data_IF_254545422973
#
_entry.id   IF_254545422973
#
_cell.length_a   1.000
_cell.length_b   1.000
_cell.length_c   1.000
_cell.angle_alpha   90.00
_cell.angle_beta   90.00
_cell.angle_gamma   90.00
#
_symmetry.space_group_name_H-M   'P 1'
#
loop_
_entity.id
_entity.type
_entity.pdbx_description
1 polymer ?
#
# COMPACT_ATOMS: atom_id res chain seq x y z
N UNK A 1 -30.06 -6.80 29.15
CA UNK A 1 -29.29 -6.26 29.80
C UNK A 1 -27.59 -6.09 29.95
N UNK A 2 -27.00 -6.72 29.31
CA UNK A 2 -25.49 -7.13 29.49
C UNK A 2 -24.70 -7.01 28.66
N UNK A 3 -25.52 -6.00 27.59
CA UNK A 3 -24.58 -5.72 26.56
C UNK A 3 -24.10 -4.01 26.61
N UNK A 4 -24.96 -3.09 27.53
CA UNK A 4 -24.54 -2.07 28.44
C UNK A 4 -23.99 -1.45 28.95
N UNK A 5 -23.21 -2.67 29.91
CA UNK A 5 -22.15 -2.65 31.13
C UNK A 5 -20.64 -2.85 30.26
N UNK A 6 -20.36 -3.17 28.98
CA UNK A 6 -19.40 -3.23 28.58
C UNK A 6 -19.05 -1.97 28.19
N UNK A 7 -19.75 -1.52 27.28
CA UNK A 7 -19.64 -0.21 26.62
C UNK A 7 -19.23 1.34 27.60
N UNK A 8 -19.54 0.66 28.60
CA UNK A 8 -19.30 2.17 29.89
C UNK A 8 -17.55 2.00 30.86
N UNK A 9 -17.56 0.98 30.32
CA UNK A 9 -16.08 0.21 30.49
C UNK A 9 -14.90 1.07 30.03
N UNK A 10 -15.08 0.42 29.10
CA UNK A 10 -14.58 0.94 27.92
C UNK A 10 -14.03 2.33 27.71
N UNK A 11 -15.10 2.80 27.49
CA UNK A 11 -14.68 4.87 27.78
C UNK A 11 -14.52 5.66 29.13
N UNK A 12 -14.23 4.34 30.22
CA UNK A 12 -13.68 5.16 31.29
C UNK A 12 -12.28 4.72 31.17
N UNK A 13 -11.79 3.38 30.66
CA UNK A 13 -10.58 3.45 30.63
C UNK A 13 -9.72 4.32 29.56
N UNK A 14 -9.76 4.55 28.40
CA UNK A 14 -9.65 4.96 27.64
C UNK A 14 -9.19 7.03 27.65
N UNK A 15 -10.48 7.04 28.53
CA UNK A 15 -10.13 8.79 29.31
C UNK A 15 -9.20 8.60 30.62
N UNK A 16 -8.56 7.15 31.61
CA UNK A 16 -7.69 7.65 32.23
C UNK A 16 -6.36 6.90 31.68
N UNK A 17 -5.83 6.80 30.79
CA UNK A 17 -4.87 6.55 30.09
C UNK A 17 -4.34 7.95 29.15
N UNK A 18 -5.57 8.54 28.75
CA UNK A 18 -5.28 9.85 28.31
C UNK A 18 -4.97 11.26 29.84
N UNK A 19 -5.35 11.15 30.47
CA UNK A 19 -5.04 11.99 32.15
C UNK A 19 -3.94 11.22 32.43
N UNK A 20 -3.70 9.86 32.33
CA UNK A 20 -2.50 9.61 32.58
C UNK A 20 -1.39 10.00 31.82
N UNK A 21 -1.46 10.18 30.52
CA UNK A 21 -0.29 10.83 29.41
C UNK A 21 -0.17 12.03 29.67
N UNK A 22 -1.21 13.09 29.82
CA UNK A 22 -1.02 14.69 30.22
C UNK A 22 -0.34 14.79 31.56
N UNK A 23 -0.44 13.77 32.60
CA UNK A 23 0.14 13.97 33.67
C UNK A 23 1.72 13.76 33.70
N UNK A 24 1.67 12.60 32.91
CA UNK A 24 3.26 12.61 32.80
C UNK A 24 3.99 13.74 32.29
N UNK A 25 3.91 14.38 31.04
CA UNK A 25 4.12 15.44 30.03
C UNK A 25 4.43 16.79 31.14
N UNK A 26 3.38 16.78 32.46
CA UNK A 26 3.26 17.76 33.05
C UNK A 26 4.87 17.73 34.02
N UNK A 27 5.11 16.74 34.37
CA UNK A 27 6.07 16.21 35.43
C UNK A 27 7.03 16.39 35.06
N UNK A 28 7.66 16.26 33.88
CA UNK A 28 8.43 16.11 33.06
C UNK A 28 9.33 17.81 32.90
N UNK A 29 8.46 18.55 33.05
CA UNK A 29 8.47 20.39 32.62
C UNK A 29 8.42 21.09 34.02
N UNK A 30 8.38 20.56 35.34
CA UNK A 30 8.68 21.69 36.69
C UNK A 30 9.60 20.64 37.47
N UNK A 31 10.83 19.91 36.48
CA UNK A 31 11.81 20.50 37.98
C UNK A 31 13.02 21.19 36.60
N UNK A 32 13.12 22.18 36.99
CA UNK A 32 13.86 23.08 36.77
C UNK A 32 15.47 23.25 37.33
N UNK A 33 16.25 23.21 36.20
CA UNK A 33 17.78 23.90 36.94
C UNK A 33 18.91 23.38 37.43
N UNK A 34 20.08 22.88 36.79
CA UNK A 34 21.56 22.91 37.00
C UNK A 34 21.83 21.49 38.35
N UNK A 35 22.25 20.29 38.03
CA UNK A 35 23.12 19.86 37.74
C UNK A 35 22.87 18.22 37.48
N UNK A 36 22.83 17.94 36.23
CA UNK A 36 23.47 16.55 35.32
C UNK A 36 24.22 16.79 34.23
N UNK A 37 25.22 17.85 33.93
CA UNK A 37 25.89 17.40 33.16
C UNK A 37 26.76 16.43 33.59
N UNK A 38 26.90 15.36 34.33
CA UNK A 38 27.63 14.36 34.30
C UNK A 38 26.91 12.84 34.95
N UNK A 39 26.99 12.40 34.05
CA UNK A 39 26.37 11.33 33.92
C UNK A 39 25.06 10.77 32.78
N UNK A 40 25.17 11.35 31.48
CA UNK A 40 24.32 11.00 30.45
C UNK A 40 25.63 10.12 29.21
N UNK A 41 26.87 9.56 30.12
CA UNK A 41 27.24 8.75 29.55
C UNK A 41 26.76 7.05 30.34
N UNK A 42 25.71 7.00 30.97
CA UNK A 42 24.55 5.87 30.96
C UNK A 42 25.14 4.77 29.88
N UNK A 43 25.41 3.77 30.25
CA UNK A 43 25.84 2.47 29.11
C UNK A 43 24.50 2.38 28.49
N UNK A 44 24.78 2.56 27.24
CA UNK A 44 23.29 2.35 26.76
C UNK A 44 23.44 0.60 27.03
N UNK A 45 21.91 0.18 27.46
CA UNK A 45 21.79 -1.13 27.51
C UNK A 45 21.67 -1.73 26.64
N UNK A 46 23.03 -2.25 26.30
CA UNK A 46 23.44 -3.20 24.69
C UNK A 46 22.00 -4.41 25.06
N UNK A 47 21.39 -4.62 25.71
CA UNK A 47 20.15 -5.91 26.01
C UNK A 47 18.76 -5.12 25.62
N UNK A 48 18.32 -4.13 25.60
CA UNK A 48 17.54 -3.35 25.27
C UNK A 48 17.45 -2.76 23.59
N UNK A 49 16.58 -3.50 22.84
CA UNK A 49 16.10 -2.71 21.77
C UNK A 49 14.43 -2.66 21.25
N UNK A 50 14.45 -1.03 20.82
CA UNK A 50 13.26 -0.82 20.40
C UNK A 50 13.69 -0.56 18.96
N UNK A 51 12.46 -0.89 17.73
CA UNK A 51 12.37 -0.81 16.49
C UNK A 51 10.84 -1.05 15.48
N UNK A 52 11.17 0.10 14.54
CA UNK A 52 9.24 -0.49 14.22
C UNK A 52 9.86 -1.00 12.89
N UNK A 53 8.78 -1.76 12.54
CA UNK A 53 8.44 -2.15 11.82
C UNK A 53 7.01 -2.16 10.51
N UNK A 54 7.39 -1.15 9.40
CA UNK A 54 6.10 -1.39 8.52
C UNK A 54 6.33 -1.73 6.96
N UNK A 55 5.06 -1.89 6.19
CA UNK A 55 5.69 -2.31 4.72
C UNK A 55 4.61 -2.06 3.55
N UNK A 56 4.30 -2.05 2.35
CA UNK A 56 3.64 -1.73 1.34
C UNK A 56 2.66 -0.41 1.67
N UNK A 57 4.08 0.84 1.37
CA UNK A 57 3.83 2.42 1.58
C UNK A 57 2.99 2.41 0.23
N UNK A 58 3.16 1.84 -0.81
CA UNK A 58 2.96 2.14 -2.26
C UNK A 58 3.01 3.54 -2.88
N UNK A 59 4.01 4.15 -2.44
CA UNK A 59 4.12 5.93 -2.65
C UNK A 59 3.36 7.00 -1.64
N UNK A 60 2.70 5.99 -1.35
CA UNK A 60 1.54 6.89 -0.10
C UNK A 60 2.41 7.60 1.03
N UNK A 61 2.75 8.79 1.20
CA UNK A 61 3.85 9.80 1.71
C UNK A 61 3.25 9.69 3.10
N UNK A 62 1.59 9.69 3.32
CA UNK A 62 0.93 10.51 4.84
C UNK A 62 1.51 9.36 5.99
N UNK A 63 1.34 7.79 5.52
CA UNK A 63 1.61 6.75 6.35
C UNK A 63 3.65 7.00 6.99
N UNK A 64 3.75 7.14 5.70
CA UNK A 64 5.39 7.07 5.89
C UNK A 64 5.64 8.18 7.24
N UNK A 65 5.22 9.37 6.70
CA UNK A 65 5.64 10.93 7.57
C UNK A 65 5.33 10.51 8.85
N UNK A 66 3.64 9.79 9.27
CA UNK A 66 3.13 9.75 10.44
C UNK A 66 3.75 8.75 11.23
N UNK A 67 4.79 7.87 10.59
CA UNK A 67 5.85 7.15 11.32
C UNK A 67 6.98 7.54 11.45
N UNK A 68 7.76 8.35 10.55
CA UNK A 68 8.87 8.91 11.14
C UNK A 68 8.56 10.83 11.59
N UNK A 69 7.11 10.93 12.05
CA UNK A 69 7.11 11.97 12.83
C UNK A 69 7.48 11.41 13.90
N UNK A 70 6.55 9.73 14.72
CA UNK A 70 6.60 9.83 15.65
C UNK A 70 7.89 8.77 16.60
N UNK A 71 8.90 8.49 15.37
CA UNK A 71 10.23 8.12 15.48
C UNK A 71 11.33 8.69 15.79
N UNK A 72 10.94 10.39 15.24
CA UNK A 72 11.61 11.49 15.36
C UNK A 72 11.46 11.78 17.05
N UNK A 73 10.27 11.36 17.36
CA UNK A 73 9.65 12.06 18.84
C UNK A 73 10.37 10.88 19.47
N UNK A 74 9.82 9.63 19.49
CA UNK A 74 10.25 8.44 20.81
C UNK A 74 11.45 8.04 20.48
N UNK A 75 12.02 8.02 19.56
CA UNK A 75 13.74 7.33 18.86
C UNK A 75 13.71 6.06 19.44
N UNK A 76 12.90 5.22 18.68
CA UNK A 76 13.47 4.42 18.68
C UNK A 76 15.23 3.93 17.57
N UNK A 77 15.73 2.63 17.86
CA UNK A 77 16.57 2.35 17.81
C UNK A 77 16.86 2.19 16.07
N UNK A 78 15.84 1.96 15.13
CA UNK A 78 15.73 2.22 13.66
C UNK A 78 14.61 1.95 13.19
N UNK A 79 14.14 2.17 12.38
CA UNK A 79 13.06 1.84 11.08
C UNK A 79 13.42 0.75 10.31
N UNK A 80 12.22 -0.01 9.60
CA UNK A 80 12.17 -1.47 8.77
C UNK A 80 11.57 -0.75 8.09
N UNK A 81 11.54 -1.05 6.41
CA UNK A 81 10.58 -1.26 5.85
C UNK A 81 10.49 -2.23 4.91
N UNK A 82 9.27 -3.03 4.77
CA UNK A 82 9.50 -4.49 4.21
C UNK A 82 9.04 -4.47 2.69
N UNK A 83 9.74 -3.98 2.11
CA UNK A 83 9.52 -3.98 0.95
C UNK A 83 8.00 -2.95 0.15
N UNK A 84 7.63 -3.66 -1.05
CA UNK A 84 6.91 -2.46 -1.52
C UNK A 84 6.45 -0.78 -1.36
N UNK A 85 8.02 0.08 -1.65
CA UNK A 85 8.27 1.28 -1.43
C UNK A 85 7.14 1.89 -2.45
N UNK A 86 7.43 1.75 -3.86
CA UNK A 86 6.86 2.53 -5.00
C UNK A 86 5.46 1.76 -5.05
N UNK A 87 4.87 2.31 -5.99
CA UNK A 87 3.76 1.54 -6.88
C UNK A 87 3.85 0.95 -8.03
N UNK A 88 4.78 1.74 -8.95
CA UNK A 88 5.43 1.35 -10.12
C UNK A 88 6.72 1.41 -10.36
N UNK A 89 7.45 0.91 -9.79
CA UNK A 89 8.99 1.46 -9.65
C UNK A 89 9.71 2.34 -10.38
N UNK A 90 8.86 3.64 -10.47
CA UNK A 90 9.44 4.68 -11.39
C UNK A 90 10.83 5.20 -9.74
N UNK A 91 11.62 6.15 -10.81
CA UNK A 91 12.68 6.78 -10.39
C UNK A 91 11.98 8.17 -9.57
N UNK A 92 11.32 8.99 -9.53
CA UNK A 92 10.64 9.31 -9.22
C UNK A 92 10.13 9.38 -8.21
N UNK A 93 9.02 7.98 -7.75
CA UNK A 93 8.68 7.69 -6.74
C UNK A 93 9.59 7.26 -6.05
N UNK A 94 10.89 6.40 -6.15
CA UNK A 94 11.58 6.49 -5.02
C UNK A 94 12.38 7.12 -4.06
N UNK A 95 12.51 8.51 -5.23
CA UNK A 95 12.93 10.30 -4.94
C UNK A 95 12.07 10.52 -3.68
N UNK A 96 10.83 10.61 -4.21
CA UNK A 96 9.60 10.77 -2.93
C UNK A 96 9.15 10.09 -2.15
N UNK A 97 9.43 8.81 -1.73
CA UNK A 97 10.03 7.74 -0.54
C UNK A 97 11.12 8.16 -0.04
N UNK A 98 11.91 8.33 -0.35
CA UNK A 98 13.49 8.57 0.05
C UNK A 98 13.24 10.31 0.37
N UNK A 99 13.16 11.18 0.21
CA UNK A 99 12.95 12.55 1.00
C UNK A 99 12.17 12.55 2.43
N UNK A 100 11.01 11.26 2.08
CA UNK A 100 10.61 11.03 3.71
C UNK A 100 11.55 10.46 4.52
N UNK A 101 11.50 9.38 4.05
CA UNK A 101 12.35 8.43 4.98
C UNK A 101 13.86 8.98 5.25
N UNK A 102 14.59 10.07 4.54
CA UNK A 102 15.94 10.42 4.51
C UNK A 102 14.98 11.53 5.74
N UNK A 103 14.35 12.28 6.46
CA UNK A 103 13.83 13.31 7.38
C UNK A 103 13.85 12.04 8.89
N UNK A 104 14.31 11.06 9.26
CA UNK A 104 14.37 10.39 9.94
C UNK A 104 15.55 10.41 10.67
N UNK A 105 15.69 10.83 11.50
CA UNK A 105 16.62 10.76 12.95
C UNK A 105 17.50 9.64 13.16
N UNK A 106 16.53 8.89 13.28
CA UNK A 106 17.18 7.37 13.42
C UNK A 106 17.16 6.50 11.77
N UNK A 107 18.16 5.42 12.03
CA UNK A 107 18.58 4.82 10.62
C UNK A 107 17.27 4.14 10.48
N UNK A 108 17.38 4.26 8.93
CA UNK A 108 16.46 3.26 8.03
C UNK A 108 16.54 2.16 7.61
N UNK A 109 16.08 0.85 7.28
CA UNK A 109 16.45 -0.59 6.65
C UNK A 109 15.31 -0.58 5.66
N UNK A 110 15.63 -1.33 4.50
CA UNK A 110 14.49 -1.55 3.80
C UNK A 110 14.77 -2.66 3.08
N UNK A 111 13.96 -3.51 2.54
CA UNK A 111 13.72 -4.43 1.84
C UNK A 111 12.93 -3.70 0.54
N UNK A 112 13.41 -5.16 -0.69
CA UNK A 112 13.13 -4.56 -1.84
C UNK A 112 11.38 -5.46 -2.15
N UNK A 113 10.07 -4.94 -2.84
CA UNK A 113 9.05 -5.45 -2.77
C UNK A 113 8.66 -5.75 -4.57
N UNK A 114 7.71 -6.09 -4.89
CA UNK A 114 7.42 -6.96 -6.26
C UNK A 114 6.64 -5.60 -7.09
N UNK A 115 6.52 -4.41 -6.03
CA UNK A 115 6.04 -3.55 -6.91
C UNK A 115 7.06 -2.56 -7.40
N UNK A 116 8.51 -2.66 -6.56
CA UNK A 116 9.55 -1.80 -6.54
C UNK A 116 10.26 -2.03 -7.95
N UNK A 117 9.85 -3.88 -8.63
CA UNK A 117 10.73 -3.90 -9.75
C UNK A 117 10.03 -4.09 -11.49
N UNK A 118 8.81 -3.40 -10.53
CA UNK A 118 7.44 -2.55 -12.09
C UNK A 118 8.34 -1.76 -12.66
N UNK A 119 8.37 -1.37 -14.13
CA UNK A 119 9.00 -0.18 -14.88
C UNK A 119 10.74 -0.44 -14.64
N UNK A 120 11.09 -1.29 -14.85
CA UNK A 120 13.07 -2.03 -14.81
C UNK A 120 13.50 -1.20 -12.92
N UNK A 121 12.87 -0.57 -12.19
CA UNK A 121 12.81 0.41 -10.81
C UNK A 121 13.59 -0.49 -9.98
N UNK A 122 14.24 -1.77 -10.32
CA UNK A 122 15.15 -2.66 -8.95
C UNK A 122 16.12 -1.66 -9.02
N UNK A 123 16.69 -1.55 -10.24
CA UNK A 123 18.32 -0.59 -10.02
C UNK A 123 18.10 0.23 -9.39
N UNK A 124 16.49 1.29 -9.51
CA UNK A 124 16.66 2.56 -8.57
C UNK A 124 16.75 2.13 -6.99
N UNK A 125 15.97 0.98 -6.85
CA UNK A 125 15.90 0.62 -5.32
C UNK A 125 17.69 0.57 -4.97
N UNK A 126 18.44 -0.30 -5.67
CA UNK A 126 19.73 -0.20 -6.19
C UNK A 126 20.43 0.47 -5.49
N UNK A 127 20.45 1.75 -6.11
CA UNK A 127 20.79 3.37 -6.49
C UNK A 127 20.84 3.95 -4.91
N UNK A 128 19.18 3.97 -4.54
CA UNK A 128 18.92 4.83 -3.31
C UNK A 128 18.97 3.88 -2.14
N UNK A 129 18.52 2.53 -2.17
CA UNK A 129 18.76 1.90 -0.81
C UNK A 129 19.66 0.81 -0.56
N UNK A 130 20.05 0.87 -1.18
CA UNK A 130 21.93 -0.58 -1.41
C UNK A 130 20.99 -1.75 -1.72
N UNK A 131 21.60 -2.80 -1.36
CA UNK A 131 21.41 -4.40 -1.49
C UNK A 131 20.23 -4.65 -0.90
N UNK A 132 19.41 -5.48 -1.70
CA UNK A 132 18.23 -6.04 -0.80
C UNK A 132 18.06 -7.40 -0.12
N UNK A 133 19.64 -7.75 -0.06
CA UNK A 133 20.03 -8.77 0.48
C UNK A 133 21.39 -8.69 1.64
N UNK A 134 21.25 -9.01 2.74
CA UNK A 134 21.73 -8.45 3.84
C UNK A 134 21.52 -8.89 5.35
N UNK A 135 22.86 -8.66 6.55
CA UNK A 135 22.72 -8.61 7.86
C UNK A 135 23.22 -7.80 8.36
N UNK A 136 23.01 -7.36 9.64
CA UNK A 136 23.36 -6.86 11.00
C UNK A 136 22.67 -7.54 12.30
N UNK A 137 23.89 -6.88 13.24
CA UNK A 137 23.90 -7.39 14.47
C UNK A 137 23.05 -5.87 15.36
N UNK A 138 22.26 -5.70 16.11
CA UNK A 138 22.43 -4.68 17.16
C UNK A 138 21.68 -5.20 18.53
N UNK A 139 22.52 -4.72 19.47
CA UNK A 139 22.03 -5.45 20.91
C UNK A 139 21.84 -7.00 20.90
N UNK A 140 21.37 -7.92 21.76
CA UNK A 140 20.94 -9.03 21.65
C UNK A 140 20.39 -9.67 20.28
N UNK A 141 20.63 -8.99 19.19
CA UNK A 141 19.46 -9.49 18.00
C UNK A 141 20.63 -9.30 16.92
N UNK A 142 19.90 -10.63 15.58
CA UNK A 142 20.61 -10.79 14.54
C UNK A 142 19.43 -10.32 13.44
N UNK A 143 20.01 -9.41 12.58
CA UNK A 143 18.82 -9.27 11.73
C UNK A 143 19.28 -9.98 10.36
N UNK A 144 18.55 -10.64 9.76
CA UNK A 144 18.92 -10.95 8.32
C UNK A 144 17.90 -10.70 7.16
N UNK A 145 18.17 -10.01 6.00
CA UNK A 145 17.74 -9.32 5.16
C UNK A 145 17.82 -10.67 4.01
N UNK A 146 16.81 -10.52 3.31
CA UNK A 146 16.93 -11.12 1.85
C UNK A 146 15.99 -11.00 0.64
N UNK A 147 16.07 -11.31 -0.15
CA UNK A 147 15.10 -11.20 -1.55
C UNK A 147 13.82 -12.02 -2.11
N UNK A 148 13.06 -11.47 -2.13
CA UNK A 148 11.56 -12.48 -2.59
C UNK A 148 11.00 -11.70 -3.49
N UNK A 149 11.25 -10.11 -4.22
CA UNK A 149 10.37 -9.56 -4.81
C UNK A 149 9.91 -10.32 -6.22
N UNK A 150 10.38 -11.21 -6.60
CA UNK A 150 10.32 -12.12 -7.97
C UNK A 150 9.48 -13.19 -7.82
N UNK A 151 8.83 -13.08 -6.75
CA UNK A 151 7.79 -14.60 -6.29
C UNK A 151 8.48 -15.35 -6.11
N UNK A 152 10.29 -15.42 -6.04
CA UNK A 152 10.62 -16.67 -5.82
C UNK A 152 12.03 -16.47 -4.94
N UNK A 153 12.66 -17.24 -4.91
CA UNK A 153 14.11 -17.11 -4.07
C UNK A 153 15.07 -18.26 -5.14
N UNK A 154 16.25 -17.53 -5.41
CA UNK A 154 17.13 -17.89 -5.92
C UNK A 154 18.41 -18.60 -5.24
N UNK A 155 18.72 -20.75 -5.50
CA UNK A 155 19.60 -20.98 -4.26
C UNK A 155 21.02 -20.47 -4.15
N UNK A 156 21.64 -19.75 -4.98
CA UNK A 156 22.46 -18.50 -3.77
C UNK A 156 22.26 -17.65 -3.26
N UNK A 157 21.11 -17.17 -3.01
CA UNK A 157 20.50 -16.42 -2.14
C UNK A 157 19.78 -17.42 -0.74
N UNK A 158 19.51 -18.62 -0.63
CA UNK A 158 18.83 -19.31 -0.03
C UNK A 158 20.42 -19.72 0.89
N UNK A 159 21.43 -20.30 0.11
CA UNK A 159 22.30 -21.06 0.82
C UNK A 159 23.05 -19.56 1.75
N UNK A 160 23.12 -18.46 0.84
CA UNK A 160 23.65 -17.23 2.02
C UNK A 160 22.31 -16.68 2.97
N UNK A 161 21.77 -16.89 2.82
CA UNK A 161 20.39 -16.72 4.01
C UNK A 161 20.62 -18.05 5.42
N UNK A 162 21.08 -19.16 4.68
CA UNK A 162 21.78 -20.34 5.53
C UNK A 162 23.02 -20.49 6.22
N UNK A 163 24.08 -19.89 5.77
CA UNK A 163 25.18 -19.06 6.09
C UNK A 163 24.98 -18.73 7.12
N UNK A 164 24.53 -17.37 6.71
CA UNK A 164 24.30 -16.08 7.61
C UNK A 164 23.70 -16.57 8.61
N UNK A 165 22.55 -16.89 9.12
CA UNK A 165 21.41 -17.79 10.07
C UNK A 165 22.68 -18.52 10.96
N UNK A 166 23.26 -19.51 10.51
CA UNK A 166 23.64 -20.42 11.02
C UNK A 166 25.42 -20.08 12.11
N UNK A 167 25.73 -18.56 11.22
CA UNK A 167 26.95 -17.74 11.73
C UNK A 167 26.27 -17.52 13.15
N UNK A 168 25.36 -17.02 13.36
CA UNK A 168 24.46 -15.87 14.00
C UNK A 168 24.67 -16.24 15.53
N UNK A 169 24.93 -16.16 16.20
CA UNK A 169 24.83 -16.73 17.40
C UNK A 169 24.29 -15.17 18.64
N UNK A 170 23.67 -14.89 18.21
CA UNK A 170 22.76 -13.57 18.88
C UNK A 170 21.54 -14.49 19.39
N UNK A 171 20.87 -13.87 20.50
CA UNK A 171 19.87 -13.94 21.34
C UNK A 171 18.77 -14.24 20.46
N UNK A 172 17.98 -13.23 19.89
CA UNK A 172 17.53 -13.08 18.73
C UNK A 172 17.68 -13.04 17.56
N UNK A 173 17.41 -13.85 16.15
CA UNK A 173 17.44 -13.76 15.10
C UNK A 173 15.89 -13.40 14.47
N UNK A 174 15.83 -12.45 13.60
CA UNK A 174 14.91 -11.93 12.78
C UNK A 174 15.06 -12.12 11.42
N UNK A 175 14.15 -12.50 10.61
CA UNK A 175 14.50 -12.13 8.66
C UNK A 175 12.78 -11.20 8.39
N UNK A 176 13.66 -10.16 7.50
CA UNK A 176 13.11 -9.66 7.17
C UNK A 176 12.76 -9.62 5.29
N UNK A 177 11.91 -9.80 4.70
CA UNK A 177 11.72 -9.94 3.51
C UNK A 177 10.29 -10.03 2.45
N UNK A 178 9.82 -9.80 1.84
CA UNK A 178 8.35 -9.01 1.17
C UNK A 178 7.51 -9.96 1.21
N UNK A 179 7.92 -10.67 0.51
CA UNK A 179 6.53 -11.84 0.04
C UNK A 179 7.08 -13.06 1.19
N UNK A 180 6.02 -13.01 1.85
CA UNK A 180 5.64 -14.26 2.57
C UNK A 180 5.63 -15.58 2.12
N UNK A 181 6.48 -16.61 2.78
CA UNK A 181 6.55 -18.20 1.98
C UNK A 181 5.01 -18.45 1.59
N UNK A 182 4.32 -18.47 2.75
CA UNK A 182 2.48 -18.86 3.07
C UNK A 182 1.52 -17.64 2.70
N UNK A 183 0.49 -17.70 1.99
CA UNK A 183 -0.32 -16.74 2.53
C UNK A 183 -1.86 -17.68 3.83
N UNK A 184 -1.68 -16.27 4.56
CA UNK A 184 -2.80 -16.93 5.97
C UNK A 184 -3.67 -16.86 5.64
N UNK A 185 -4.18 -16.54 4.73
CA UNK A 185 -5.68 -16.17 4.07
C UNK A 185 -6.04 -17.74 3.92
N UNK A 186 -7.73 -18.22 4.38
CA UNK A 186 -8.28 -19.29 3.75
C UNK A 186 -8.43 -18.94 2.03
N UNK A 187 -7.71 -20.18 1.59
CA UNK A 187 -8.20 -20.27 0.19
C UNK A 187 -7.77 -19.07 -0.77
N UNK A 188 -6.31 -18.72 -0.58
CA UNK A 188 -5.65 -17.76 -1.04
C UNK A 188 -4.17 -18.08 -1.38
N UNK A 189 -3.60 -17.78 -2.09
CA UNK A 189 -2.25 -18.26 -2.46
C UNK A 189 -1.27 -17.27 -2.79
N UNK A 190 -1.15 -15.95 -1.74
CA UNK A 190 -0.17 -14.63 -2.66
C UNK A 190 1.28 -14.83 -1.65
N UNK A 191 1.46 -16.39 -1.55
CA UNK A 191 2.64 -15.94 -1.12
C UNK A 191 3.70 -16.68 -2.03
N UNK A 192 5.22 -16.74 -1.90
CA UNK A 192 6.07 -17.21 -2.57
C UNK A 192 5.20 -18.41 -3.64
N UNK A 193 5.51 -18.33 -5.28
CA UNK A 193 4.86 -19.08 -6.27
C UNK A 193 5.40 -20.58 -6.12
N UNK A 194 6.85 -20.84 -6.05
CA UNK A 194 7.43 -22.03 -5.61
C UNK A 194 6.95 -22.71 -4.22
N UNK A 195 5.85 -23.34 -4.09
CA UNK A 195 5.92 -24.21 -2.68
C UNK A 195 7.20 -24.88 -1.61
N UNK A 196 7.78 -25.31 -2.84
CA UNK A 196 9.00 -26.32 -2.52
C UNK A 196 9.96 -25.33 -1.88
N UNK A 197 10.42 -24.15 -2.37
CA UNK A 197 11.14 -23.26 -2.10
C UNK A 197 10.40 -22.68 -0.67
N UNK A 198 9.42 -22.20 -0.83
CA UNK A 198 8.62 -21.88 0.65
C UNK A 198 8.38 -23.14 1.65
N UNK A 199 8.47 -24.11 1.76
CA UNK A 199 8.86 -25.27 2.18
C UNK A 199 9.99 -25.12 3.23
N UNK A 200 10.84 -25.18 2.22
CA UNK A 200 12.16 -25.06 2.49
C UNK A 200 12.65 -23.94 3.80
N UNK A 201 12.44 -22.25 3.05
CA UNK A 201 12.35 -21.22 3.95
C UNK A 201 11.87 -21.60 5.28
N UNK A 202 10.84 -22.00 4.87
CA UNK A 202 10.22 -22.40 6.91
C UNK A 202 11.15 -23.49 7.34
N UNK A 203 11.48 -24.97 7.32
CA UNK A 203 12.04 -25.93 7.32
C UNK A 203 13.51 -25.14 8.01
N UNK A 204 14.23 -23.99 7.50
CA UNK A 204 15.45 -23.22 7.50
C UNK A 204 15.30 -22.49 8.85
N UNK A 205 13.81 -21.88 8.97
CA UNK A 205 13.80 -20.89 9.53
C UNK A 205 13.52 -21.76 11.42
N UNK A 206 12.66 -22.81 11.10
CA UNK A 206 12.59 -24.14 12.46
C UNK A 206 14.20 -24.12 12.48
N UNK A 207 15.02 -24.92 11.99
CA UNK A 207 16.15 -25.72 12.44
C UNK A 207 17.36 -24.29 12.70
N UNK A 208 17.14 -23.05 12.34
CA UNK A 208 17.80 -22.20 13.03
C UNK A 208 17.26 -20.95 13.96
N UNK A 209 16.64 -21.55 14.26
CA UNK A 209 15.63 -21.23 15.76
C UNK A 209 15.54 -19.80 15.37
N UNK A 210 14.52 -18.81 14.51
CA UNK A 210 14.26 -17.97 13.84
C UNK A 210 13.51 -17.58 15.02
N UNK A 211 13.25 -16.92 15.67
CA UNK A 211 12.28 -16.18 16.54
C UNK A 211 10.96 -15.17 15.87
N UNK A 212 11.39 -14.40 15.10
CA UNK A 212 10.29 -13.93 13.93
C UNK A 212 10.68 -13.16 12.71
N UNK A 213 10.20 -13.66 11.71
CA UNK A 213 10.02 -13.00 10.20
C UNK A 213 9.10 -12.33 10.06
N UNK A 214 9.56 -10.83 9.72
CA UNK A 214 8.74 -9.79 9.62
C UNK A 214 8.42 -9.84 7.62
N UNK A 215 7.40 -9.58 7.36
CA UNK A 215 7.38 -9.54 5.76
C UNK A 215 5.41 -8.80 5.63
N UNK A 216 5.71 -7.99 4.37
CA UNK A 216 4.89 -7.08 3.68
C UNK A 216 3.83 -8.22 2.75
N UNK A 217 3.62 -7.45 1.44
CA UNK A 217 2.94 -8.47 0.51
C UNK A 217 1.35 -8.68 0.56
N UNK A 218 0.82 -8.74 1.29
CA UNK A 218 -0.43 -9.30 1.78
C UNK A 218 -1.32 -8.38 2.04
N UNK A 219 -1.20 -6.84 2.23
CA UNK A 219 -1.67 -5.97 2.45
C UNK A 219 -2.34 -6.20 3.43
N UNK A 220 -2.26 -6.69 5.00
CA UNK A 220 -3.06 -6.93 5.78
C UNK A 220 -2.13 -6.70 7.47
N UNK A 221 -2.45 -6.66 8.21
CA UNK A 221 -1.87 -7.06 9.60
C UNK A 221 -2.01 -8.51 9.78
N UNK A 222 -1.39 -9.57 10.18
CA UNK A 222 -1.33 -11.15 10.24
C UNK A 222 -0.13 -11.48 11.11
N UNK A 223 -0.80 -11.93 12.20
CA UNK A 223 0.09 -12.93 13.47
C UNK A 223 0.03 -14.07 13.90
N UNK A 224 1.13 -14.76 13.24
CA UNK A 224 0.70 -16.53 13.72
C UNK A 224 2.22 -16.85 14.11
N UNK A 225 2.26 -18.51 14.42
CA UNK A 225 3.38 -18.96 15.05
C UNK A 225 3.11 -20.31 14.43
N UNK A 226 3.79 -20.67 13.88
CA UNK A 226 4.06 -21.66 12.84
C UNK A 226 5.54 -22.83 13.22
N UNK A 227 5.26 -23.85 14.17
CA UNK A 227 6.01 -24.69 14.52
C UNK A 227 7.42 -24.21 15.64
N UNK A 228 7.22 -22.84 16.06
CA UNK A 228 7.71 -22.03 17.22
C UNK A 228 8.50 -21.00 16.53
N UNK A 229 8.25 -20.59 14.97
CA UNK A 229 8.78 -19.28 14.35
C UNK A 229 7.62 -18.42 14.67
N UNK A 230 7.80 -17.02 14.55
CA UNK A 230 6.60 -16.03 14.37
C UNK A 230 6.47 -15.49 12.85
N UNK A 231 5.32 -15.59 12.50
CA UNK A 231 5.76 -14.72 11.47
C UNK A 231 4.68 -13.72 11.45
N UNK A 232 5.11 -12.46 11.58
CA UNK A 232 4.48 -11.44 11.05
C UNK A 232 4.04 -10.75 9.92
N UNK A 233 3.19 -10.13 9.16
CA UNK A 233 2.76 -9.48 7.82
C UNK A 233 2.03 -8.17 8.39
N UNK A 234 2.98 -6.99 7.80
CA UNK A 234 2.93 -5.46 8.31
C UNK A 234 2.77 -5.40 6.97
N UNK A 235 1.93 -5.50 6.19
CA UNK A 235 1.69 -4.72 4.76
C UNK A 235 0.14 -3.65 5.42
N UNK A 236 0.24 -2.08 6.12
CA UNK A 236 -0.58 -1.23 6.30
C UNK A 236 0.07 -0.07 6.72
N UNK A 237 1.25 0.19 5.68
CA UNK A 237 1.76 1.51 6.23
C UNK A 237 1.26 2.05 4.91
N UNK A 238 -0.25 2.31 4.21
CA UNK A 238 -0.55 3.45 3.27
C UNK A 238 -1.12 2.67 2.14
N UNK A 239 -0.66 1.37 1.64
CA UNK A 239 -1.31 0.64 0.55
C UNK A 239 -2.63 0.76 0.32
N UNK A 240 -3.89 0.36 -0.23
CA UNK A 240 -5.03 -0.35 -0.16
C UNK A 240 -4.86 -2.08 0.89
N UNK A 241 -5.70 -2.07 1.27
CA UNK A 241 -5.69 -3.82 2.29
C UNK A 241 -6.55 -4.52 1.40
N UNK A 242 -6.54 -5.66 2.06
CA UNK A 242 -6.56 -7.01 1.13
C UNK A 242 -7.40 -8.00 1.93
N UNK A 243 -7.70 -7.25 3.39
CA UNK A 243 -8.63 -7.84 4.18
C UNK A 243 -9.73 -6.75 4.94
N UNK A 244 -10.87 -7.78 5.13
CA UNK A 244 -11.88 -6.85 6.42
C UNK A 244 -10.91 -6.31 8.13
N UNK A 245 -11.38 -4.92 8.59
CA UNK A 245 -10.78 -4.85 9.69
C UNK A 245 -10.88 -5.72 10.54
N UNK A 246 -11.69 -6.87 10.88
CA UNK A 246 -11.72 -7.50 11.72
C UNK A 246 -10.74 -9.21 11.19
N UNK A 247 -10.31 -9.04 10.36
CA UNK A 247 -9.28 -9.68 9.90
C UNK A 247 -8.07 -9.49 9.53
N UNK A 248 -7.59 -8.21 9.99
CA UNK A 248 -6.80 -7.16 10.00
C UNK A 248 -6.39 -6.48 9.05
N UNK A 249 -7.15 -6.15 7.95
CA UNK A 249 -7.56 -4.78 7.78
C UNK A 249 -7.39 -3.97 8.20
N UNK A 250 -6.07 -3.25 8.84
CA UNK A 250 -6.03 -1.97 10.09
C UNK A 250 -4.90 -1.49 8.90
N UNK A 251 -4.42 -0.03 9.24
CA UNK A 251 -3.43 0.94 8.73
C UNK A 251 -2.73 0.73 9.85
N UNK A 252 -1.70 0.48 9.89
CA UNK A 252 -0.40 -0.01 11.30
C UNK A 252 0.83 0.13 10.72
N UNK A 253 1.96 0.35 11.74
CA UNK A 253 3.25 -0.37 11.92
C UNK A 253 3.11 -1.02 13.05
N UNK A 254 4.44 -1.83 13.30
CA UNK A 254 4.88 -2.72 14.48
C UNK A 254 5.84 -2.20 15.38
N UNK A 255 5.45 -1.89 16.40
CA UNK A 255 6.58 -1.32 17.68
C UNK A 255 7.09 -3.00 18.12
N UNK A 256 8.74 -3.02 17.99
CA UNK A 256 9.14 -4.27 18.35
C UNK A 256 9.91 -3.72 19.37
N UNK A 257 9.84 -4.29 20.44
CA UNK A 257 10.47 -4.10 21.72
C UNK A 257 11.16 -5.78 22.48
N UNK A 258 12.71 -5.50 22.55
CA UNK A 258 13.44 -6.65 23.62
C UNK A 258 13.72 -5.45 24.49
N UNK A 259 13.67 -6.24 26.41
CA UNK A 259 13.92 -6.03 26.85
C UNK A 259 13.87 -6.78 28.09
N UNK A 260 14.24 -6.73 29.53
CA UNK A 260 14.25 -7.88 30.53
C UNK A 260 12.90 -8.60 30.31
N UNK A 261 11.95 -8.33 29.93
CA UNK A 261 10.43 -9.09 30.26
C UNK A 261 10.99 -9.59 28.85
N UNK A 262 11.49 -10.00 27.87
CA UNK A 262 11.79 -10.38 26.77
C UNK A 262 11.09 -9.98 25.17
N UNK A 263 10.46 -10.22 24.61
CA UNK A 263 10.32 -9.74 23.20
C UNK A 263 8.62 -9.85 23.18
N UNK A 264 8.64 -8.25 22.80
CA UNK A 264 6.99 -7.66 22.60
C UNK A 264 6.89 -7.31 21.12
N UNK A 265 6.26 -7.46 20.77
CA UNK A 265 5.48 -7.29 19.43
C UNK A 265 4.13 -6.62 19.30
N UNK A 266 3.61 -5.33 18.75
CA UNK A 266 2.51 -4.89 18.91
C UNK A 266 1.65 -3.97 17.84
N UNK A 267 1.00 -4.07 17.14
CA UNK A 267 0.08 -2.96 15.90
C UNK A 267 0.24 -1.23 17.16
N UNK A 268 0.55 -0.57 16.08
CA UNK A 268 0.45 1.06 16.44
C UNK A 268 -0.59 1.11 14.70
N UNK A 269 -2.01 1.72 15.47
CA UNK A 269 -2.84 2.04 14.60
C UNK A 269 -2.12 3.30 13.38
N UNK A 270 -2.05 3.73 12.23
CA UNK A 270 -2.07 4.84 11.36
C UNK A 270 -3.63 5.30 11.56
N UNK A 271 -3.11 6.78 10.95
CA UNK A 271 -4.28 7.58 10.24
C UNK A 271 -4.89 6.63 9.07
N UNK A 272 -6.33 6.28 8.55
CA UNK A 272 -6.71 6.33 7.30
C UNK A 272 -5.97 6.89 6.02
N UNK A 273 -5.65 6.24 4.90
CA UNK A 273 -4.58 7.22 3.91
C UNK A 273 -5.98 8.43 2.98
N UNK A 274 -5.78 9.09 3.10
CA UNK A 274 -6.33 10.76 2.40
C UNK A 274 -5.91 10.68 1.10
N UNK A 275 -6.89 10.11 -0.21
CA UNK A 275 -6.26 9.88 -1.32
C UNK A 275 -6.69 11.50 -1.80
N UNK A 276 -5.79 12.08 -2.42
CA UNK A 276 -5.51 13.22 -3.15
C UNK A 276 -6.29 13.44 -4.48
N UNK A 277 -6.87 14.27 -4.75
CA UNK A 277 -8.15 15.09 -5.98
C UNK A 277 -7.56 14.57 -6.94
N UNK A 278 -6.08 14.81 -7.45
CA UNK A 278 -5.13 14.11 -8.27
C UNK A 278 -4.82 12.41 -8.06
N UNK A 279 -5.21 11.70 -7.49
CA UNK A 279 -5.15 10.28 -7.18
C UNK A 279 -6.14 9.59 -7.55
N UNK A 280 -6.01 8.02 -8.37
CA UNK A 280 -6.85 7.14 -7.92
C UNK A 280 -6.39 5.75 -7.85
N UNK A 281 -6.97 4.98 -7.34
CA UNK A 281 -6.74 3.70 -6.71
C UNK A 281 -7.27 2.92 -8.03
N UNK A 282 -6.28 1.98 -8.88
CA UNK A 282 -7.00 0.79 -9.79
C UNK A 282 -7.17 -0.28 -8.86
N UNK A 283 -7.89 -0.94 -8.90
CA UNK A 283 -8.07 -2.71 -7.69
C UNK A 283 -8.13 -3.63 -8.68
N UNK A 284 -7.74 -4.56 -8.84
CA UNK A 284 -7.53 -5.89 -9.76
C UNK A 284 -7.75 -6.89 -8.71
N UNK A 285 -8.29 -8.12 -9.15
CA UNK A 285 -8.73 -9.29 -8.27
C UNK A 285 -7.77 -9.34 -7.20
N UNK A 286 -6.28 -9.42 -7.77
CA UNK A 286 -5.13 -10.15 -7.49
C UNK A 286 -4.48 -9.18 -6.72
N UNK A 287 -4.02 -7.68 -6.82
CA UNK A 287 -2.90 -6.62 -6.77
C UNK A 287 -4.10 -4.97 -7.17
N UNK A 288 -3.60 -4.28 -6.00
CA UNK A 288 -4.15 -3.09 -5.97
C UNK A 288 -2.92 -1.66 -6.90
N UNK A 289 -3.00 -0.67 -7.61
CA UNK A 289 -2.35 0.55 -7.85
C UNK A 289 -2.68 1.82 -7.75
N UNK A 290 -2.30 2.50 -7.09
CA UNK A 290 -2.51 3.86 -6.81
C UNK A 290 -1.75 4.86 -7.45
N UNK A 291 -2.19 5.38 -8.04
CA UNK A 291 -1.75 6.23 -9.66
C UNK A 291 -1.93 7.69 -9.48
N UNK A 292 -1.04 8.62 -8.97
CA UNK A 292 -1.19 10.25 -9.04
C UNK A 292 -1.12 10.38 -10.72
N UNK A 293 -0.99 11.86 -10.62
CA UNK A 293 -1.69 12.69 -12.14
C UNK A 293 -0.25 12.47 -12.86
N UNK A 294 1.24 12.42 -11.91
CA UNK A 294 2.41 12.17 -12.59
C UNK A 294 2.62 11.13 -13.19
N UNK A 295 2.11 10.01 -12.71
CA UNK A 295 1.88 8.41 -13.03
C UNK A 295 1.20 8.13 -14.02
N UNK A 296 -0.69 8.84 -14.34
CA UNK A 296 -1.12 9.03 -15.16
C UNK A 296 -0.79 9.84 -16.56
N UNK A 297 0.44 10.92 -16.31
CA UNK A 297 1.09 11.21 -17.69
C UNK A 297 2.25 10.76 -17.86
N UNK A 298 3.02 9.58 -17.31
CA UNK A 298 3.87 8.76 -17.89
C UNK A 298 3.10 7.61 -19.09
N UNK A 299 1.83 7.31 -18.66
CA UNK A 299 1.15 6.65 -19.77
C UNK A 299 1.04 6.59 -20.53
N UNK A 300 0.51 6.11 -21.79
CA UNK A 300 -0.20 6.61 -23.49
C UNK A 300 -1.15 7.04 -23.07
N UNK A 301 -1.42 8.42 -23.81
CA UNK A 301 -2.51 9.30 -23.47
C UNK A 301 -2.99 8.94 -24.59
N UNK A 302 -4.86 9.40 -24.57
CA UNK A 302 -5.58 9.38 -26.02
C UNK A 302 -6.11 10.86 -26.23
N UNK A 303 -5.92 11.59 -26.89
CA UNK A 303 -6.95 12.85 -27.10
C UNK A 303 -7.78 13.46 -27.40
N UNK A 304 -8.98 13.46 -27.67
CA UNK A 304 -10.68 13.89 -28.45
C UNK A 304 -11.47 14.23 -28.16
N UNK A 305 -12.16 15.17 -29.01
CA UNK A 305 -13.36 16.10 -29.11
C UNK A 305 -14.32 15.19 -28.07
N UNK A 306 -15.26 15.49 -27.56
CA UNK A 306 -16.63 14.60 -26.97
C UNK A 306 -17.84 15.15 -26.46
N UNK A 307 -18.69 14.79 -26.11
CA UNK A 307 -19.68 15.77 -25.47
C UNK A 307 -20.32 14.70 -24.75
N UNK A 308 -21.73 14.60 -24.14
CA UNK A 308 -22.59 13.63 -23.59
C UNK A 308 -24.12 14.45 -23.98
N UNK A 309 -25.14 13.50 -24.05
CA UNK A 309 -26.59 14.00 -23.49
C UNK A 309 -26.83 13.69 -22.03
N UNK A 310 -27.06 14.49 -21.28
CA UNK A 310 -27.85 14.97 -19.97
C UNK A 310 -29.69 13.76 -20.17
N UNK A 311 -30.34 13.54 -19.46
CA UNK A 311 -31.24 13.11 -19.15
C UNK A 311 -32.30 13.82 -19.31
N UNK A 312 -32.85 15.04 -20.09
CA UNK A 312 -33.28 15.84 -20.49
C UNK A 312 -33.11 15.85 -21.73
N UNK A 313 -32.06 15.39 -22.82
CA UNK A 313 -31.38 15.05 -24.17
C UNK A 313 -30.71 16.31 -24.42
N UNK A 314 -30.07 17.29 -23.19
CA UNK A 314 -29.16 18.53 -23.85
C UNK A 314 -28.12 18.14 -23.69
N UNK A 315 -27.28 18.41 -25.02
CA UNK A 315 -25.74 18.12 -24.94
C UNK A 315 -24.91 19.08 -24.28
N UNK A 316 -23.56 18.11 -23.06
CA UNK A 316 -22.76 19.02 -21.97
C UNK A 316 -21.82 18.51 -22.23
N UNK A 317 -20.81 18.82 -21.85
CA UNK A 317 -19.48 18.38 -21.96
C UNK A 317 -18.55 18.12 -23.23
N UNK A 318 -19.07 19.23 -24.03
CA UNK A 318 -18.42 19.24 -25.21
C UNK A 318 -16.95 20.10 -24.87
N UNK A 319 -16.02 19.01 -25.77
CA UNK A 319 -14.60 20.06 -25.75
C UNK A 319 -13.48 18.77 -25.52
N UNK A 320 -12.12 18.97 -25.86
CA UNK A 320 -10.97 18.11 -25.83
C UNK A 320 -10.81 17.88 -24.71
N UNK A 321 -10.40 15.96 -24.54
CA UNK A 321 -10.34 15.87 -23.03
C UNK A 321 -9.04 14.72 -23.69
N UNK A 322 -7.91 14.67 -22.67
CA UNK A 322 -6.30 13.86 -22.49
C UNK A 322 -6.79 13.11 -21.52
N UNK A 323 -6.14 11.71 -21.52
CA UNK A 323 -6.60 10.59 -20.31
C UNK A 323 -5.94 9.45 -21.00
N UNK A 324 -5.67 8.98 -20.43
CA UNK A 324 -5.26 7.06 -20.32
C UNK A 324 -6.30 6.05 -20.86
N UNK A 325 -5.97 5.47 -21.43
CA UNK A 325 -6.95 4.01 -21.83
C UNK A 325 -7.52 3.74 -20.39
N UNK A 326 -8.96 3.57 -20.10
CA UNK A 326 -9.09 2.42 -18.98
C UNK A 326 -8.81 1.24 -19.16
N UNK A 327 -8.73 0.82 -19.95
CA UNK A 327 -8.02 -0.65 -20.49
C UNK A 327 -6.97 -1.07 -19.98
N UNK A 328 -5.84 0.28 -20.44
CA UNK A 328 -4.71 0.38 -20.18
C UNK A 328 -4.67 0.50 -18.44
N UNK A 329 -5.30 0.95 -17.66
CA UNK A 329 -4.98 1.11 -16.14
C UNK A 329 -5.52 -0.14 -15.51
N UNK A 330 -6.26 -1.11 -16.37
CA UNK A 330 -7.08 -2.10 -15.82
C UNK A 330 -5.87 -3.39 -16.26
N UNK A 331 -5.10 -3.17 -16.99
CA UNK A 331 -3.91 -3.92 -17.37
C UNK A 331 -2.98 -4.04 -16.68
N UNK A 332 -2.72 -3.05 -15.70
CA UNK A 332 -1.26 -2.76 -14.23
C UNK A 332 -1.84 -3.52 -13.53
N UNK A 333 -3.20 -3.73 -13.62
CA UNK A 333 -3.96 -4.61 -12.40
C UNK A 333 -4.30 -6.15 -12.33
N UNK A 334 -3.68 -6.36 -13.36
CA UNK A 334 -4.12 -8.27 -14.24
C UNK A 334 -5.28 -8.16 -14.95
N UNK A 335 -5.79 -6.98 -15.16
CA UNK A 335 -6.70 -7.25 -16.28
C UNK A 335 -8.01 -7.36 -16.02
N UNK A 336 -9.17 -7.22 -16.70
CA UNK A 336 -10.52 -8.32 -16.39
C UNK A 336 -10.98 -9.21 -17.45
N UNK A 337 -12.00 -10.08 -16.99
CA UNK A 337 -12.78 -10.85 -18.00
C UNK A 337 -14.12 -10.88 -18.17
N UNK A 338 -14.71 -11.46 -19.45
CA UNK A 338 -15.45 -11.11 -19.87
C UNK A 338 -17.02 -10.67 -19.13
N UNK A 339 -16.74 -11.97 -18.05
CA UNK A 339 -17.47 -12.14 -16.97
C UNK A 339 -17.52 -10.83 -15.44
N UNK A 340 -16.46 -10.12 -15.71
CA UNK A 340 -16.40 -9.06 -14.47
C UNK A 340 -17.14 -8.22 -14.60
N UNK A 341 -17.11 -7.51 -13.45
CA UNK A 341 -17.76 -5.72 -13.61
C UNK A 341 -16.77 -5.22 -13.15
N UNK A 342 -16.52 -4.01 -14.18
CA UNK A 342 -15.66 -2.52 -13.92
C UNK A 342 -16.72 -1.73 -12.74
N UNK A 343 -16.29 -1.02 -11.79
CA UNK A 343 -16.85 -0.39 -10.94
C UNK A 343 -15.90 0.97 -10.77
N UNK A 344 -16.72 1.90 -11.01
CA UNK A 344 -16.24 3.31 -10.88
C UNK A 344 -16.64 3.94 -9.59
N UNK A 345 -16.47 4.59 -8.89
CA UNK A 345 -16.26 5.38 -7.59
C UNK A 345 -15.82 6.94 -7.47
N UNK A 346 -16.75 7.78 -7.17
CA UNK A 346 -16.34 9.41 -7.31
C UNK A 346 -16.15 9.34 -5.43
N UNK A 347 -15.50 10.77 -5.53
CA UNK A 347 -15.78 11.05 -3.93
C UNK A 347 -16.87 11.34 -3.11
N UNK A 348 -17.51 12.06 -4.05
CA UNK A 348 -19.06 11.99 -3.53
C UNK A 348 -19.63 10.77 -3.23
N UNK A 349 -19.16 10.01 -3.50
CA UNK A 349 -20.15 8.32 -3.26
C UNK A 349 -20.65 7.92 -4.15
N UNK A 350 -20.92 8.50 -5.79
CA UNK A 350 -21.09 8.36 -6.95
C UNK A 350 -20.81 7.11 -7.04
N UNK A 351 -21.34 5.91 -7.73
CA UNK A 351 -21.12 4.84 -8.33
C UNK A 351 -21.64 4.77 -9.83
N UNK A 352 -21.08 3.99 -10.58
CA UNK A 352 -21.14 3.06 -11.56
C UNK A 352 -20.67 1.86 -12.16
N UNK A 353 -21.31 0.93 -12.98
CA UNK A 353 -21.25 -0.36 -13.41
C UNK A 353 -20.78 -0.13 -14.89
N UNK A 354 -19.66 -0.84 -15.38
CA UNK A 354 -19.32 -1.32 -16.73
C UNK A 354 -19.11 -2.49 -17.15
N UNK A 355 -19.35 -3.21 -17.78
CA UNK A 355 -19.33 -4.15 -18.31
C UNK A 355 -17.60 -4.36 -18.99
N UNK A 356 -17.62 -5.57 -19.41
CA UNK A 356 -16.23 -6.12 -20.34
C UNK A 356 -15.67 -5.11 -21.72
N UNK A 357 -17.01 -4.95 -22.46
CA UNK A 357 -17.05 -4.36 -23.58
C UNK A 357 -17.04 -2.86 -23.47
N UNK A 358 -17.61 -2.24 -22.27
CA UNK A 358 -17.05 -1.00 -22.11
C UNK A 358 -15.62 -0.45 -22.33
N UNK A 359 -14.79 -1.25 -21.57
CA UNK A 359 -13.28 -1.19 -21.41
C UNK A 359 -12.65 -1.68 -22.63
N UNK A 360 -13.16 -2.99 -23.32
CA UNK A 360 -12.40 -3.05 -24.14
C UNK A 360 -13.39 -3.74 -25.43
N UNK A 361 -13.71 -2.66 -26.26
CA UNK A 361 -14.97 -2.55 -26.83
C UNK A 361 -14.62 -3.55 -28.17
N UNK A 362 -15.47 -4.46 -28.63
CA UNK A 362 -15.46 -4.64 -29.98
C UNK A 362 -15.57 -4.03 -30.92
N UNK A 363 -15.86 -4.32 -32.38
CA UNK A 363 -15.73 -3.43 -33.26
C UNK A 363 -16.95 -2.28 -33.56
N UNK A 364 -17.78 -3.05 -33.12
CA UNK A 364 -18.94 -2.50 -32.32
C UNK A 364 -19.60 -0.88 -31.76
N UNK A 365 -19.25 -1.19 -30.95
CA UNK A 365 -19.05 -0.53 -29.42
C UNK A 365 -17.80 0.36 -29.61
N UNK A 366 -16.82 0.43 -30.31
CA UNK A 366 -16.12 0.82 -30.64
C UNK A 366 -16.42 2.09 -31.78
N UNK A 367 -17.05 1.77 -32.59
CA UNK A 367 -18.05 3.01 -33.69
C UNK A 367 -19.22 3.55 -32.75
N UNK A 368 -19.71 3.11 -32.03
CA UNK A 368 -20.32 3.83 -31.18
C UNK A 368 -20.31 4.72 -29.90
N UNK A 369 -19.52 4.08 -29.13
CA UNK A 369 -19.25 4.62 -27.83
C UNK A 369 -17.37 5.87 -28.15
N UNK A 370 -16.88 4.63 -28.95
CA UNK A 370 -15.31 4.94 -28.79
C UNK A 370 -14.47 4.68 -27.94
N UNK A 371 -13.21 4.72 -27.18
CA UNK A 371 -12.45 4.17 -26.11
C UNK A 371 -12.79 4.96 -25.23
N UNK A 372 -12.56 4.08 -24.12
CA UNK A 372 -13.17 4.19 -22.72
C UNK A 372 -11.78 5.32 -22.26
N UNK A 373 -11.78 6.59 -21.19
CA UNK A 373 -10.65 6.78 -21.13
C UNK A 373 -10.98 7.49 -19.49
N UNK A 374 -10.00 7.80 -18.93
CA UNK A 374 -9.85 8.40 -17.41
C UNK A 374 -9.12 9.79 -17.70
N UNK A 375 -9.81 10.39 -18.14
CA UNK A 375 -9.59 11.90 -18.44
C UNK A 375 -8.86 12.73 -17.05
N UNK A 376 -7.45 12.77 -17.15
CA UNK A 376 -7.09 14.31 -16.64
C UNK A 376 -6.43 15.32 -16.82
N UNK A 377 -7.23 15.43 -18.00
CA UNK A 377 -7.43 17.19 -18.66
C UNK A 377 -8.69 17.56 -19.33
N UNK A 378 -8.83 18.58 -19.87
CA UNK A 378 -9.99 18.87 -20.29
C UNK A 378 -9.63 20.64 -20.98
N UNK A 379 -9.79 20.74 -21.82
CA UNK A 379 -9.34 21.68 -22.78
C UNK A 379 -8.01 23.01 -22.31
N UNK A 380 -7.32 21.99 -22.30
CA UNK A 380 -6.13 22.56 -21.86
C UNK A 380 -5.31 22.61 -20.22
N UNK A 381 -6.71 22.26 -19.69
CA UNK A 381 -6.55 22.38 -18.05
C UNK A 381 -6.75 21.21 -17.55
N UNK A 382 -5.40 20.76 -17.03
CA UNK A 382 -5.54 19.49 -16.08
C UNK A 382 -6.08 19.14 -14.71
N UNK A 383 -6.23 18.24 -14.44
CA UNK A 383 -6.82 18.09 -12.57
C UNK A 383 -6.21 18.83 -11.94
N UNK A 384 -7.09 18.70 -10.70
CA UNK A 384 -6.65 20.19 -9.76
C UNK A 384 -7.56 21.29 -10.04
N UNK A 385 -6.97 22.11 -11.11
CA UNK A 385 -7.63 22.88 -12.01
C UNK A 385 -8.77 23.00 -13.02
N UNK A 386 -8.98 21.84 -13.29
CA UNK A 386 -10.37 21.33 -13.42
C UNK A 386 -11.46 20.84 -12.38
N UNK A 387 -12.23 21.67 -12.71
CA UNK A 387 -13.90 21.94 -11.70
C UNK A 387 -14.31 20.37 -11.27
N UNK A 388 -14.27 19.52 -12.61
CA UNK A 388 -14.95 18.78 -12.50
C UNK A 388 -13.96 16.95 -11.97
N UNK A 389 -12.60 17.71 -11.87
CA UNK A 389 -11.53 16.51 -11.56
C UNK A 389 -11.62 15.39 -12.43
N UNK A 390 -10.58 14.37 -12.38
CA UNK A 390 -10.82 12.70 -12.79
C UNK A 390 -12.09 12.62 -13.48
N UNK A 391 -11.93 12.29 -14.37
CA UNK A 391 -13.48 12.10 -15.15
C UNK A 391 -13.52 10.65 -16.10
N UNK A 392 -14.23 9.63 -16.40
CA UNK A 392 -14.62 8.68 -17.21
C UNK A 392 -15.25 9.39 -18.67
N UNK A 393 -15.05 9.28 -19.71
CA UNK A 393 -15.18 9.94 -20.57
C UNK A 393 -15.16 8.90 -21.73
N UNK A 394 -15.99 8.69 -22.61
CA UNK A 394 -16.19 8.13 -23.85
C UNK A 394 -15.75 9.00 -25.22
N UNK A 395 -15.06 8.23 -25.75
CA UNK A 395 -14.55 9.50 -26.89
C UNK A 395 -15.11 8.72 -28.37
N UNK A 396 -16.30 8.69 -28.57
CA UNK A 396 -16.97 8.61 -30.10
C UNK A 396 -16.62 8.65 -30.97
N UNK A 397 -16.68 8.23 -32.15
CA UNK A 397 -15.62 8.54 -33.65
C UNK A 397 -16.07 10.35 -34.24
N UNK A 398 -17.90 10.55 -34.18
CA UNK A 398 -18.67 11.75 -33.55
C UNK A 398 -18.49 12.66 -32.59
N UNK A 399 -17.62 12.45 -32.20
CA UNK A 399 -17.75 13.32 -30.86
C UNK A 399 -18.79 13.59 -29.97
N UNK A 400 -19.90 12.49 -30.25
CA UNK A 400 -21.48 12.85 -29.69
C UNK A 400 -21.82 11.48 -28.78
N UNK A 401 -21.69 11.08 -27.58
CA UNK A 401 -21.89 10.33 -26.84
C UNK A 401 -23.73 10.53 -26.74
N UNK A 402 -24.48 10.20 -27.25
CA UNK A 402 -26.01 10.38 -26.88
C UNK A 402 -26.80 9.43 -25.96
N UNK A 403 -27.75 9.13 -25.61
CA UNK A 403 -28.26 8.66 -24.68
C UNK A 403 -29.05 7.10 -25.45
N UNK A 404 -29.06 7.33 -26.83
CA UNK A 404 -28.96 6.23 -27.44
C UNK A 404 -28.00 5.16 -27.61
N UNK A 405 -26.51 5.80 -28.06
CA UNK A 405 -25.43 5.29 -28.07
C UNK A 405 -24.57 4.82 -26.80
N UNK A 406 -25.10 5.24 -25.00
CA UNK A 406 -24.98 4.43 -23.66
C UNK A 406 -26.07 3.09 -23.66
N UNK A 407 -27.34 3.63 -24.13
CA UNK A 407 -28.37 2.29 -24.33
C UNK A 407 -27.75 0.98 -25.41
N UNK A 408 -27.29 1.08 -26.21
CA UNK A 408 -26.26 0.21 -27.07
C UNK A 408 -25.08 -0.21 -26.64
N UNK A 409 -24.73 0.68 -25.75
CA UNK A 409 -23.16 0.22 -25.30
C UNK A 409 -23.07 -0.12 -24.37
N UNK A 410 -24.22 -0.47 -23.01
CA UNK A 410 -24.74 -0.99 -21.48
C UNK A 410 -25.29 -2.47 -21.44
N UNK A 411 -24.47 -3.28 -21.22
CA UNK A 411 -24.93 -4.81 -20.98
C UNK A 411 -25.35 -4.64 -19.17
N UNK A 412 -24.54 -3.79 -18.43
CA UNK A 412 -24.66 -3.69 -16.78
C UNK A 412 -24.82 -2.20 -16.43
N UNK A 413 -25.08 -1.89 -15.26
CA UNK A 413 -25.69 -0.89 -14.59
C UNK A 413 -26.40 -0.04 -15.14
N UNK A 414 -27.02 1.05 -14.50
CA UNK A 414 -28.24 1.57 -14.42
C UNK A 414 -27.81 2.97 -15.16
N UNK A 415 -28.59 3.00 -16.87
CA UNK A 415 -28.55 4.13 -17.34
C UNK A 415 -29.22 4.77 -17.49
N UNK A 416 -29.05 5.58 -16.72
CA UNK A 416 -30.06 6.79 -16.42
C UNK A 416 -29.91 8.20 -17.74
N UNK A 417 -28.72 8.58 -18.26
CA UNK A 417 -28.81 9.22 -19.18
C UNK A 417 -27.28 8.79 -19.83
N UNK A 418 -26.57 9.42 -21.04
CA UNK A 418 -25.19 8.76 -21.23
C UNK A 418 -24.56 9.91 -20.41
N UNK A 419 -24.70 10.89 -19.86
CA UNK A 419 -23.61 11.64 -18.69
C UNK A 419 -23.99 11.00 -17.89
N UNK A 420 -24.83 10.23 -17.29
CA UNK A 420 -24.40 9.25 -15.84
C UNK A 420 -23.50 8.43 -15.96
N UNK A 421 -23.11 8.03 -17.15
CA UNK A 421 -21.87 7.57 -17.36
C UNK A 421 -20.54 8.17 -17.11
N UNK A 422 -20.73 9.37 -17.36
CA UNK A 422 -19.48 10.01 -17.45
C UNK A 422 -19.22 10.66 -16.06
N UNK A 423 -18.33 9.29 -14.94
CA UNK A 423 -17.74 9.87 -13.64
C UNK A 423 -17.23 10.51 -13.65
N UNK A 424 -17.76 12.06 -12.41
CA UNK A 424 -16.92 12.99 -12.26
C UNK A 424 -16.12 12.52 -11.12
N UNK A 425 -14.42 13.28 -10.73
CA UNK A 425 -14.26 13.06 -9.48
C UNK A 425 -13.75 11.81 -9.23
N UNK A 426 -13.46 10.81 -10.20
CA UNK A 426 -13.13 9.53 -9.78
C UNK A 426 -11.74 9.22 -9.17
N UNK A 427 -12.15 8.60 -8.00
CA UNK A 427 -11.17 7.97 -6.89
C UNK A 427 -10.86 6.69 -7.11
N UNK A 428 -11.55 5.57 -7.13
CA UNK A 428 -11.57 4.37 -7.52
C UNK A 428 -11.85 3.31 -9.07
N UNK A 429 -11.02 3.22 -9.43
CA UNK A 429 -11.57 2.06 -10.75
C UNK A 429 -11.48 0.76 -10.32
N UNK A 430 -12.42 -0.40 -10.06
CA UNK A 430 -12.18 -1.69 -9.42
C UNK A 430 -12.74 -2.59 -10.39
N UNK A 431 -12.37 -3.93 -10.44
CA UNK A 431 -12.99 -5.14 -11.05
C UNK A 431 -13.46 -5.97 -10.43
N UNK A 432 -14.77 -6.09 -10.08
CA UNK A 432 -14.98 -7.33 -9.58
C UNK A 432 -15.25 -8.30 -10.12
N UNK A 433 -15.28 -9.37 -9.71
CA UNK A 433 -15.41 -10.85 -9.96
C UNK A 433 -16.48 -11.44 -10.35
N UNK A 434 -16.62 -11.69 -11.60
CA UNK A 434 -17.99 -12.14 -11.90
C UNK A 434 -18.83 -13.44 -11.52
#
# INVERSE_FOLDING_TARGET
>A
MHIDRMKGSQRNFMERQRVALVLSITIILLVGTTSAIFFLGMLKDDSALNFYVFGDSQGYQGGLEQIVETANILRPDFLFHCGDLTSLGYEDQYQEVKSVLDQSVVPVYTTIGNHDLKSDGGKYYLEYFGSSSYSFNRGPAHFSIFNTSSGDVSEPELNWLAQDLSAAESEYKFVFTHIPPLDPRPERDHGLVNATTASRLMTLFEEQEVDVVFTGHVHMYNDSVINGVRYVITGGAGASLYADEDEGGIYHYMNVTINDSGLLIEPVLLEDPSIPRDTVIIRGSEEDATLSLKDLLELPSIEGFSSFENQLNNWRGQGVYVGALVSTLIELVGGMSIYDTLVVRSFDGYVQNFSYYNVYPNATWLYIQGPMILAYEYNDTQVLEWDDGMRIVMLPPDGAYSNEDANQTTETGDVVSAGSRWVRFVSIIEVIPG
#
